data_IF_594913542670
#
_entry.id   IF_594913542670
#
_cell.length_a   1.000
_cell.length_b   1.000
_cell.length_c   1.000
_cell.angle_alpha   90.00
_cell.angle_beta   90.00
_cell.angle_gamma   90.00
#
_symmetry.space_group_name_H-M   'P 1'
#
loop_
_entity.id
_entity.type
_entity.pdbx_description
1 polymer ?
#
# COMPACT_ATOMS: atom_id res chain seq x y z
N UNK A 1 -15.72 6.61 12.67
CA UNK A 1 -15.34 5.93 12.85
C UNK A 1 -15.36 4.45 12.47
N UNK A 2 -14.88 3.51 12.10
CA UNK A 2 -15.10 1.83 11.33
C UNK A 2 -14.57 0.97 12.33
N UNK A 3 -14.74 0.47 12.87
CA UNK A 3 -14.77 -0.54 13.94
C UNK A 3 -14.14 -1.67 13.01
N UNK A 4 -12.77 -2.35 13.06
CA UNK A 4 -12.29 -3.21 11.88
C UNK A 4 -11.52 -4.47 13.01
N UNK A 5 -11.86 -6.02 12.17
CA UNK A 5 -11.64 -6.68 12.88
C UNK A 5 -9.93 -7.34 12.23
N UNK A 6 -8.75 -7.34 12.69
CA UNK A 6 -7.63 -7.31 12.67
C UNK A 6 -7.52 -8.97 12.24
N UNK A 7 -7.02 -9.34 11.05
CA UNK A 7 -6.94 -10.71 10.85
C UNK A 7 -5.95 -11.34 11.34
N UNK A 8 -6.14 -12.38 12.05
CA UNK A 8 -5.18 -13.81 12.69
C UNK A 8 -3.38 -13.61 12.21
N UNK A 9 -3.33 -13.70 11.12
CA UNK A 9 -2.34 -13.68 10.22
C UNK A 9 -1.38 -12.55 9.63
N UNK A 10 -2.56 -11.53 10.07
CA UNK A 10 -1.82 -10.10 10.09
C UNK A 10 -0.18 -9.82 10.55
N UNK A 11 1.01 -9.92 9.57
CA UNK A 11 2.28 -9.21 9.82
C UNK A 11 2.61 -8.26 9.90
N UNK A 12 1.95 -7.46 8.99
CA UNK A 12 1.99 -5.64 8.90
C UNK A 12 0.92 -5.15 8.67
N UNK A 13 0.55 -3.81 9.01
CA UNK A 13 -0.70 -3.21 8.50
C UNK A 13 -0.28 -1.93 7.74
N UNK A 14 -1.41 -1.48 7.63
CA UNK A 14 -0.74 -0.07 6.46
C UNK A 14 -2.18 1.21 5.91
N UNK A 15 -2.67 2.06 6.56
CA UNK A 15 -3.52 2.86 5.89
C UNK A 15 -3.03 3.80 5.38
N UNK A 16 -3.78 3.41 3.39
CA UNK A 16 -3.48 4.38 2.70
C UNK A 16 -5.12 5.31 2.46
N UNK A 17 -4.44 6.57 2.14
CA UNK A 17 -5.82 7.45 1.56
C UNK A 17 -5.44 8.03 0.33
N UNK A 18 -6.17 8.74 0.06
CA UNK A 18 -6.61 9.32 -1.48
C UNK A 18 -7.24 10.17 -1.45
N UNK A 19 -7.04 12.34 -0.72
CA UNK A 19 -7.96 13.07 -1.04
C UNK A 19 -8.05 14.34 -1.65
N UNK A 20 -8.70 14.88 -1.56
CA UNK A 20 -8.45 16.22 -2.33
C UNK A 20 -9.48 17.21 -1.96
N UNK A 21 -9.21 18.26 -1.43
CA UNK A 21 -10.07 19.53 -1.37
C UNK A 21 -10.59 20.20 -2.74
N UNK A 22 -12.29 20.16 -2.51
CA UNK A 22 -12.94 21.28 -3.65
C UNK A 22 -13.97 22.74 -3.38
N UNK A 23 -13.78 23.30 -4.34
CA UNK A 23 -15.12 24.47 -4.04
C UNK A 23 -13.94 25.65 -3.57
N UNK A 24 -14.53 26.73 -4.06
CA UNK A 24 -13.96 28.00 -4.18
C UNK A 24 -15.44 29.76 -4.01
N UNK A 25 -14.81 30.61 -3.45
CA UNK A 25 -15.71 31.16 -3.56
C UNK A 25 -16.24 31.65 -2.06
N UNK A 26 -16.13 30.56 -0.91
CA UNK A 26 -16.91 30.40 0.20
C UNK A 26 -15.68 30.94 1.57
N UNK A 27 -15.87 31.01 2.55
CA UNK A 27 -15.38 31.13 3.75
C UNK A 27 -13.51 30.34 3.35
N UNK A 28 -12.43 31.02 3.36
CA UNK A 28 -10.52 30.81 3.42
C UNK A 28 -11.33 30.23 1.76
N UNK A 29 -11.83 30.04 0.77
CA UNK A 29 -11.57 29.50 -0.24
C UNK A 29 -11.75 28.47 -0.46
N UNK A 30 -12.66 27.34 0.79
CA UNK A 30 -12.07 25.89 1.25
C UNK A 30 -13.10 25.68 0.23
N UNK A 31 -12.56 24.15 -0.47
CA UNK A 31 -11.47 23.50 0.42
C UNK A 31 -10.09 23.36 -0.73
N UNK A 32 -10.58 23.98 -1.84
CA UNK A 32 -9.57 23.82 -2.82
C UNK A 32 -8.25 24.10 -3.03
N UNK A 33 -8.42 25.79 -2.25
CA UNK A 33 -7.42 26.75 -2.00
C UNK A 33 -7.16 27.28 0.08
N UNK A 34 -7.85 26.62 0.17
CA UNK A 34 -8.01 26.29 1.93
C UNK A 34 -6.88 25.09 2.73
N UNK A 35 -5.59 25.06 3.31
CA UNK A 35 -4.93 24.55 3.80
C UNK A 35 -5.84 24.29 4.71
N UNK A 36 -5.74 22.94 5.19
CA UNK A 36 -6.30 22.45 6.41
C UNK A 36 -5.36 20.94 6.55
N UNK A 37 -5.45 21.21 8.33
CA UNK A 37 -4.96 19.42 8.76
C UNK A 37 -5.77 18.26 8.84
N UNK A 38 -5.81 17.56 8.36
CA UNK A 38 -6.50 15.87 8.57
C UNK A 38 -5.49 15.30 9.18
N UNK A 39 -6.44 14.22 10.30
CA UNK A 39 -5.90 13.20 11.08
C UNK A 39 -6.28 11.37 10.34
N UNK A 40 -5.77 10.90 10.31
CA UNK A 40 -5.84 9.31 10.58
C UNK A 40 -5.50 9.21 12.10
N UNK A 41 -6.44 7.95 12.46
CA UNK A 41 -6.60 7.83 14.03
C UNK A 41 -6.84 6.16 13.88
N UNK A 42 -6.26 5.49 14.19
CA UNK A 42 -6.12 4.20 14.37
C UNK A 42 -5.79 3.56 15.89
N UNK A 43 -7.11 3.48 16.75
CA UNK A 43 -6.92 2.77 18.03
C UNK A 43 -6.65 4.00 19.23
N UNK A 44 -5.41 4.43 19.21
CA UNK A 44 -4.98 5.82 20.08
C UNK A 44 -3.80 6.55 19.27
N UNK A 45 -3.44 5.67 18.51
CA UNK A 45 -2.40 6.62 17.57
C UNK A 45 -2.85 7.87 16.55
N UNK A 46 -2.49 9.03 16.57
CA UNK A 46 -2.91 9.81 15.78
C UNK A 46 -2.00 10.52 14.79
N UNK A 47 -2.06 10.51 13.57
CA UNK A 47 -1.37 10.85 12.34
C UNK A 47 -1.88 11.76 11.73
N UNK A 48 -0.90 12.92 11.83
CA UNK A 48 -1.39 14.54 11.38
C UNK A 48 -1.02 14.18 9.61
N UNK A 49 -2.23 14.39 8.41
CA UNK A 49 -2.11 14.69 7.55
C UNK A 49 -2.44 16.20 6.81
N UNK A 50 -1.16 16.98 6.38
CA UNK A 50 -0.90 18.36 5.88
C UNK A 50 -1.74 18.37 4.43
N UNK A 51 -2.81 18.25 3.76
CA UNK A 51 -3.72 17.89 2.48
C UNK A 51 -3.45 19.16 2.13
N UNK A 52 -2.28 19.54 1.31
CA UNK A 52 -1.90 20.52 0.70
C UNK A 52 -0.47 20.09 -0.35
N UNK A 53 -0.23 20.72 -1.80
CA UNK A 53 0.58 20.75 -3.01
C UNK A 53 0.82 22.11 -3.26
N UNK A 54 1.88 22.15 -2.71
CA UNK A 54 2.65 23.49 -3.10
C UNK A 54 3.43 24.20 -4.18
N UNK A 55 3.65 22.74 -5.04
CA UNK A 55 4.36 22.63 -5.89
C UNK A 55 3.78 22.34 -7.69
N UNK A 56 2.18 23.11 -7.56
CA UNK A 56 1.49 22.60 -8.78
C UNK A 56 2.17 23.59 -10.34
N UNK A 57 3.20 24.48 -9.99
CA UNK A 57 3.67 25.54 -11.23
C UNK A 57 4.81 24.17 -11.82
N UNK A 58 5.31 23.78 -10.92
CA UNK A 58 6.47 22.86 -11.70
C UNK A 58 6.29 21.39 -12.22
N UNK A 59 4.71 20.82 -12.38
CA UNK A 59 3.97 19.91 -13.07
C UNK A 59 4.33 19.68 -14.41
N UNK A 60 5.19 18.50 -14.67
CA UNK A 60 5.58 18.12 -15.69
C UNK A 60 4.27 18.55 -17.16
N UNK A 61 3.20 18.42 -16.59
CA UNK A 61 2.29 18.56 -17.42
C UNK A 61 2.01 20.06 -17.76
N UNK A 62 3.29 21.18 -18.28
CA UNK A 62 2.97 22.36 -18.35
C UNK A 62 3.38 23.23 -20.24
N UNK A 63 3.10 23.95 -20.68
CA UNK A 63 1.98 24.68 -19.69
C UNK A 63 0.47 24.12 -20.01
N UNK A 64 0.06 24.83 -18.99
CA UNK A 64 -1.79 24.46 -18.94
C UNK A 64 -2.29 26.01 -19.07
N UNK A 65 -3.52 26.26 -19.51
CA UNK A 65 -4.40 27.10 -19.23
C UNK A 65 -5.26 27.48 -18.19
N UNK A 66 -5.27 28.80 -17.46
CA UNK A 66 -5.96 29.32 -15.74
C UNK A 66 -5.20 28.91 -15.40
N UNK A 67 -5.60 28.79 -13.91
CA UNK A 67 -4.97 28.59 -12.67
C UNK A 67 -4.24 27.51 -12.27
N UNK A 68 -3.69 26.85 -13.19
CA UNK A 68 -3.20 25.67 -13.29
C UNK A 68 -1.57 25.62 -11.49
N UNK A 69 -1.13 26.99 -11.71
CA UNK A 69 -0.03 27.21 -11.31
C UNK A 69 -0.56 26.86 -9.51
N UNK A 70 -1.20 27.40 -9.41
CA UNK A 70 -1.33 27.58 -7.89
C UNK A 70 -1.54 26.23 -6.97
N UNK A 71 -1.18 26.69 -5.62
CA UNK A 71 -1.24 25.34 -4.43
C UNK A 71 -2.65 25.14 -4.35
N UNK A 72 -2.81 23.88 -3.69
CA UNK A 72 -4.29 23.73 -3.70
C UNK A 72 -4.36 22.24 -2.53
N UNK A 73 -5.92 21.74 -1.92
CA UNK A 73 -5.69 20.45 -1.11
C UNK A 73 -5.57 19.67 -1.70
N UNK A 74 -4.17 19.15 -1.69
CA UNK A 74 -4.18 17.43 -2.22
C UNK A 74 -3.83 17.38 -3.22
N UNK A 75 -3.94 18.17 -4.44
CA UNK A 75 -3.76 17.85 -6.19
C UNK A 75 -3.44 19.05 -6.65
N UNK A 76 -3.05 18.80 -7.61
CA UNK A 76 -2.70 19.92 -9.02
C UNK A 76 -3.34 19.28 -10.26
N UNK A 77 -3.77 20.43 -11.21
CA UNK A 77 -4.72 20.12 -12.10
C UNK A 77 -3.56 19.29 -12.96
N UNK A 78 -3.58 18.35 -14.33
CA UNK A 78 -2.93 17.54 -14.24
C UNK A 78 -2.01 16.86 -14.15
N UNK A 79 -2.06 16.64 -12.76
CA UNK A 79 -1.40 15.43 -11.72
C UNK A 79 -1.92 14.65 -11.59
N UNK A 80 -1.66 13.32 -10.80
CA UNK A 80 -2.56 12.14 -10.10
C UNK A 80 -2.33 12.76 -9.15
N UNK A 81 -3.20 12.49 -8.03
CA UNK A 81 -3.32 12.71 -6.34
C UNK A 81 -2.29 11.31 -6.05
N UNK A 82 -1.41 11.68 -5.12
CA UNK A 82 -0.34 11.29 -4.43
C UNK A 82 -0.73 11.01 -2.81
N UNK A 83 -1.00 9.40 -3.01
CA UNK A 83 -1.70 9.05 -1.58
C UNK A 83 -0.77 9.23 -0.45
N UNK A 84 -1.30 9.31 0.30
CA UNK A 84 -1.36 9.31 1.83
C UNK A 84 -1.31 8.41 2.51
N UNK A 85 0.36 7.50 2.91
CA UNK A 85 0.30 6.35 3.37
C UNK A 85 1.20 6.74 5.10
N UNK A 86 0.20 5.07 6.02
CA UNK A 86 0.65 5.86 7.29
C UNK A 86 0.98 3.90 8.03
N UNK A 87 1.93 3.81 9.02
CA UNK A 87 2.41 2.33 8.95
C UNK A 87 1.71 2.59 10.34
N UNK A 88 0.27 0.91 10.17
CA UNK A 88 -0.51 0.85 11.27
C UNK A 88 0.32 -0.28 12.05
N UNK A 89 1.20 -1.08 11.37
CA UNK A 89 2.00 -2.49 12.12
C UNK A 89 1.55 -1.79 13.59
N UNK A 90 2.53 -0.70 14.54
CA UNK A 90 2.06 -1.31 15.68
C UNK A 90 1.07 -0.85 16.77
N UNK A 91 0.02 -0.35 15.44
CA UNK A 91 -1.16 0.55 16.20
C UNK A 91 -2.33 -1.12 16.20
N UNK A 92 -2.16 -1.78 15.49
CA UNK A 92 -2.81 -3.01 15.17
C UNK A 92 -2.55 -4.09 16.02
N UNK A 93 -3.24 -4.83 16.34
CA UNK A 93 -3.07 -6.39 17.33
C UNK A 93 -3.84 -7.25 16.63
N UNK A 94 -3.59 -8.58 15.48
CA UNK A 94 -3.60 -9.36 14.80
C UNK A 94 -4.80 -10.19 15.63
N UNK A 95 -6.16 -10.34 15.45
CA UNK A 95 -7.38 -11.47 15.79
C UNK A 95 -8.02 -10.01 16.93
N UNK A 96 -7.76 -9.03 16.83
CA UNK A 96 -8.18 -8.39 17.54
C UNK A 96 -9.45 -7.10 16.94
N UNK A 97 -10.26 -6.56 17.36
CA UNK A 97 -10.58 -5.27 16.88
C UNK A 97 -9.85 -4.08 16.86
N UNK A 98 -9.85 -3.10 15.70
CA UNK A 98 -9.38 -1.66 15.83
C UNK A 98 -10.61 -0.74 15.53
N UNK A 99 -10.66 0.29 15.99
CA UNK A 99 -10.86 2.03 15.55
C UNK A 99 -10.45 2.10 14.82
N UNK A 100 -10.49 2.66 13.36
CA UNK A 100 -10.10 3.60 12.78
C UNK A 100 -10.89 4.84 12.42
N UNK A 101 -10.42 6.04 12.47
CA UNK A 101 -11.42 7.45 12.51
C UNK A 101 -10.20 8.27 11.53
N UNK A 102 -11.34 9.48 10.76
CA UNK A 102 -10.97 9.99 10.25
C UNK A 102 -11.00 11.62 11.01
N UNK A 103 -10.36 12.17 10.99
CA UNK A 103 -10.89 13.89 11.57
C UNK A 103 -10.18 14.79 10.78
N UNK A 104 -11.04 16.02 10.34
CA UNK A 104 -10.82 17.30 9.22
C UNK A 104 -10.38 18.13 10.64
N UNK A 105 -9.41 19.46 10.39
CA UNK A 105 -9.05 20.73 11.41
C UNK A 105 -10.68 21.31 11.20
N UNK A 106 -11.40 21.55 12.46
CA UNK A 106 -12.73 22.39 12.12
C UNK A 106 -12.37 23.58 11.46
N UNK A 107 -13.69 23.64 11.09
CA UNK A 107 -14.18 24.60 9.93
C UNK A 107 -15.29 24.83 9.87
N UNK A 108 -15.70 26.08 9.72
CA UNK A 108 -17.20 26.85 9.54
C UNK A 108 -17.07 27.42 7.93
N UNK A 109 -18.14 27.21 7.43
CA UNK A 109 -17.94 28.01 6.13
C UNK A 109 -19.18 29.20 6.42
N UNK A 110 -18.99 30.33 6.90
CA UNK A 110 -19.80 31.37 6.84
C UNK A 110 -20.62 32.45 5.86
N UNK A 111 -19.66 31.56 4.39
CA UNK A 111 -20.52 32.00 3.01
C UNK A 111 -21.65 31.03 2.30
N UNK A 112 -22.12 30.36 3.59
CA UNK A 112 -23.12 29.22 3.24
C UNK A 112 -24.47 29.63 2.73
N UNK A 113 -25.60 29.59 1.92
CA UNK A 113 -26.89 29.32 1.91
C UNK A 113 -27.60 29.48 3.01
N UNK A 114 -28.57 30.18 3.80
CA UNK A 114 -29.15 30.08 5.22
C UNK A 114 -28.31 30.38 6.35
N UNK A 115 -26.74 30.66 6.55
CA UNK A 115 -25.86 31.21 7.21
C UNK A 115 -26.82 33.18 7.49
N UNK A 116 -27.72 33.12 8.84
CA UNK A 116 -28.23 34.40 9.14
C UNK A 116 -27.02 35.54 9.48
N UNK A 117 -25.50 35.04 9.71
CA UNK A 117 -24.49 36.15 9.64
C UNK A 117 -23.56 35.83 8.08
N UNK A 118 -24.36 35.75 7.16
CA UNK A 118 -24.00 35.63 5.97
C UNK A 118 -24.71 36.72 5.17
N UNK A 119 -24.06 38.09 5.62
CA UNK A 119 -24.68 39.47 4.54
C UNK A 119 -23.80 39.56 3.04
N UNK A 120 -24.45 39.37 2.56
CA UNK A 120 -23.82 39.72 1.36
C UNK A 120 -23.33 40.92 0.82
N UNK A 121 -21.88 41.30 0.27
CA UNK A 121 -21.29 42.32 0.11
C UNK A 121 -20.76 42.41 1.31
N UNK A 122 -20.87 41.87 2.89
CA UNK A 122 -20.15 42.63 4.14
C UNK A 122 -19.35 41.10 4.46
N UNK A 123 -19.85 40.42 4.61
CA UNK A 123 -19.38 39.07 5.04
C UNK A 123 -18.55 38.40 4.07
N UNK A 124 -19.50 38.18 2.90
CA UNK A 124 -18.95 37.40 1.90
C UNK A 124 -19.73 37.87 0.24
N UNK A 125 -18.71 38.01 -0.85
CA UNK A 125 -19.21 38.41 -1.76
C UNK A 125 -20.54 37.90 -2.26
N UNK A 126 -20.90 36.67 -1.91
CA UNK A 126 -22.24 35.72 -2.29
C UNK A 126 -22.16 34.25 -1.32
N UNK A 127 -23.76 34.44 -0.78
CA UNK A 127 -24.14 33.69 0.31
C UNK A 127 -24.70 32.56 -0.33
N UNK A 128 -25.50 32.65 -1.80
CA UNK A 128 -25.77 31.37 -1.92
C UNK A 128 -24.84 30.63 -2.77
N UNK A 129 -24.47 29.23 -2.96
CA UNK A 129 -23.87 28.62 -3.68
C UNK A 129 -24.29 28.60 -5.46
N UNK A 130 -23.61 29.27 -6.22
CA UNK A 130 -23.85 29.72 -7.94
C UNK A 130 -23.12 28.32 -8.98
N UNK A 131 -22.68 27.78 -8.67
CA UNK A 131 -21.39 27.12 -9.15
C UNK A 131 -20.88 27.35 -10.22
N UNK A 132 -20.50 28.70 -10.06
CA UNK A 132 -19.75 29.29 -11.21
C UNK A 132 -18.71 30.92 -10.44
N UNK A 133 -17.79 29.86 -9.47
CA UNK A 133 -16.49 30.42 -8.75
C UNK A 133 -17.18 30.58 -7.35
N UNK A 134 -18.46 30.38 -7.34
CA UNK A 134 -19.03 30.33 -5.34
C UNK A 134 -19.41 28.79 -5.55
N UNK A 135 -18.97 28.10 -4.79
CA UNK A 135 -19.13 26.28 -4.43
C UNK A 135 -19.52 26.02 -3.12
N UNK A 136 -20.03 25.29 -2.91
CA UNK A 136 -19.84 24.32 -1.53
C UNK A 136 -18.55 23.59 -1.44
N UNK A 137 -17.72 23.79 -0.41
CA UNK A 137 -16.31 23.43 -0.07
C UNK A 137 -17.10 21.88 0.39
N UNK A 138 -16.36 20.58 -0.20
CA UNK A 138 -16.34 19.45 -0.62
C UNK A 138 -14.85 18.46 -0.33
N UNK A 139 -14.47 17.94 0.31
CA UNK A 139 -13.33 16.50 0.12
C UNK A 139 -13.77 15.40 -0.41
N UNK A 140 -13.52 14.67 -1.45
CA UNK A 140 -13.38 13.70 -1.78
C UNK A 140 -12.28 12.66 -1.25
N UNK A 141 -12.68 11.83 -0.60
CA UNK A 141 -11.43 11.07 0.56
C UNK A 141 -12.18 9.49 0.35
N UNK A 142 -10.72 8.63 -0.09
CA UNK A 142 -11.26 7.41 -0.22
C UNK A 142 -10.09 6.73 0.65
N UNK A 143 -10.14 5.49 1.54
CA UNK A 143 -9.16 4.84 2.23
C UNK A 143 -9.44 3.82 2.40
N UNK A 144 -8.38 2.91 2.58
CA UNK A 144 -7.58 1.68 2.32
C UNK A 144 -7.17 1.30 3.57
N UNK A 145 -7.57 0.20 4.19
CA UNK A 145 -6.48 -0.89 5.01
C UNK A 145 -5.97 -1.79 4.49
N UNK A 146 -4.83 -1.87 5.06
CA UNK A 146 -4.03 -3.07 3.63
C UNK A 146 -3.21 -3.66 4.57
N UNK A 147 -3.75 -4.70 4.90
CA UNK A 147 -2.80 -5.97 6.10
C UNK A 147 -2.36 -6.87 5.40
N UNK A 148 -1.01 -6.75 5.58
CA UNK A 148 0.07 -8.07 4.83
C UNK A 148 0.10 -9.38 5.71
N UNK A 149 -0.39 -10.27 5.11
CA UNK A 149 -0.12 -11.74 5.53
C UNK A 149 1.41 -12.13 4.77
N UNK A 150 2.18 -12.94 6.20
CA UNK A 150 3.02 -14.45 5.46
C UNK A 150 2.05 -15.00 4.29
N UNK A 151 2.94 -15.12 2.92
CA UNK A 151 2.55 -15.73 2.35
C UNK A 151 2.40 -17.23 2.60
N UNK A 152 1.02 -17.55 2.92
CA UNK A 152 0.66 -19.24 3.64
C UNK A 152 1.19 -19.90 2.96
N UNK A 153 1.73 -20.34 1.48
CA UNK A 153 2.66 -21.13 0.61
C UNK A 153 4.08 -20.88 1.27
N UNK A 154 4.51 -19.74 1.95
CA UNK A 154 5.82 -19.40 2.13
C UNK A 154 6.03 -19.94 3.25
N UNK A 155 5.93 -21.52 3.82
CA UNK A 155 6.23 -22.34 4.32
C UNK A 155 7.78 -23.01 4.59
N UNK A 156 8.36 -21.56 4.74
CA UNK A 156 9.61 -21.40 5.12
C UNK A 156 10.28 -21.72 6.43
N UNK A 157 10.90 -22.82 6.61
CA UNK A 157 11.07 -23.37 7.64
C UNK A 157 13.03 -23.47 7.82
N UNK A 158 12.97 -22.45 8.98
CA UNK A 158 14.49 -22.30 9.34
C UNK A 158 14.84 -23.88 10.03
N UNK A 159 16.34 -24.01 9.38
CA UNK A 159 16.75 -25.26 9.55
C UNK A 159 17.87 -24.80 10.43
N UNK A 160 18.74 -23.86 10.02
CA UNK A 160 19.78 -23.55 11.28
C UNK A 160 19.91 -21.88 11.08
N UNK A 161 20.35 -21.09 11.58
CA UNK A 161 20.67 -19.80 12.31
C UNK A 161 22.20 -19.24 11.73
N UNK A 162 22.74 -20.22 11.81
CA UNK A 162 24.33 -19.90 11.77
C UNK A 162 24.72 -19.70 10.22
N UNK A 163 25.29 -18.55 9.74
CA UNK A 163 25.68 -17.57 8.63
C UNK A 163 26.48 -18.76 7.27
N UNK A 164 25.68 -19.06 6.42
CA UNK A 164 26.62 -19.90 5.63
C UNK A 164 27.65 -18.91 4.67
N UNK A 165 28.39 -19.62 4.37
CA UNK A 165 29.83 -19.55 3.46
C UNK A 165 29.25 -18.97 2.18
N UNK A 166 27.93 -18.50 1.80
CA UNK A 166 27.40 -18.93 -0.01
C UNK A 166 26.08 -19.01 0.28
N UNK A 167 25.48 -17.95 -0.67
CA UNK A 167 24.41 -18.94 -1.46
C UNK A 167 24.23 -19.94 -2.07
N UNK A 168 23.53 -20.94 -1.11
CA UNK A 168 23.22 -22.19 -1.87
C UNK A 168 21.54 -22.47 -2.78
N UNK A 169 21.49 -23.08 -3.41
CA UNK A 169 20.09 -24.15 -4.01
C UNK A 169 20.07 -25.40 -4.28
N UNK A 170 19.83 -26.80 -3.00
CA UNK A 170 19.76 -27.42 -3.18
C UNK A 170 18.78 -28.15 -4.03
N UNK A 171 19.47 -29.20 -4.18
CA UNK A 171 18.39 -30.31 -5.12
C UNK A 171 17.16 -30.66 -4.45
N UNK A 172 16.23 -30.69 -5.06
CA UNK A 172 14.77 -30.77 -4.34
C UNK A 172 14.45 -31.99 -3.81
N UNK A 173 13.91 -32.81 -2.58
CA UNK A 173 13.90 -34.63 -2.16
C UNK A 173 12.35 -34.42 -1.48
N UNK A 174 11.84 -35.67 -2.02
CA UNK A 174 12.35 -36.07 -3.51
C UNK A 174 12.48 -35.74 -4.73
N UNK A 175 12.87 -36.41 -5.61
CA UNK A 175 12.90 -36.45 -6.66
C UNK A 175 13.13 -37.79 -7.74
N UNK A 176 12.25 -37.75 -8.23
CA UNK A 176 11.24 -37.67 -8.60
C UNK A 176 10.04 -37.48 -7.50
N UNK A 177 8.87 -36.84 -7.59
CA UNK A 177 7.91 -36.55 -6.23
C UNK A 177 6.65 -36.54 -6.52
N UNK A 178 5.55 -37.26 -5.71
CA UNK A 178 4.44 -37.27 -5.60
C UNK A 178 3.76 -37.18 -4.56
N UNK A 179 2.54 -35.80 -4.16
CA UNK A 179 2.80 -34.84 -5.06
C UNK A 179 3.44 -33.70 -4.27
N UNK A 180 4.16 -33.87 -3.28
CA UNK A 180 5.02 -32.67 -2.72
C UNK A 180 6.52 -33.22 -2.58
N UNK A 181 7.43 -32.09 -2.58
CA UNK A 181 8.53 -32.34 -2.12
C UNK A 181 9.28 -30.68 -1.53
N UNK A 182 10.29 -30.57 -0.87
CA UNK A 182 11.03 -29.90 -0.18
C UNK A 182 12.35 -29.48 -0.91
N UNK A 183 12.20 -27.90 -0.51
CA UNK A 183 13.72 -27.60 -1.65
C UNK A 183 14.33 -26.82 -0.53
N UNK A 184 15.76 -27.01 -0.09
CA UNK A 184 16.18 -26.49 0.72
C UNK A 184 17.30 -25.28 -0.06
N UNK A 185 17.64 -24.27 0.59
CA UNK A 185 18.22 -22.98 0.01
C UNK A 185 19.31 -22.23 1.32
N UNK A 186 20.34 -21.59 1.22
CA UNK A 186 21.23 -20.86 1.96
C UNK A 186 21.28 -19.25 1.68
N UNK A 187 21.25 -18.89 2.67
CA UNK A 187 21.29 -17.07 2.32
C UNK A 187 22.39 -16.28 3.16
N UNK A 188 23.58 -15.74 2.35
CA UNK A 188 24.68 -15.90 3.28
C UNK A 188 24.41 -14.49 3.89
N UNK A 189 23.62 -13.55 3.76
CA UNK A 189 23.48 -12.23 3.86
C UNK A 189 21.99 -11.89 3.97
N UNK A 190 21.57 -10.81 4.84
CA UNK A 190 20.00 -10.48 4.70
C UNK A 190 19.92 -9.65 3.41
N UNK A 191 19.00 -10.19 2.48
CA UNK A 191 18.72 -9.87 1.73
C UNK A 191 17.37 -10.09 1.08
N UNK A 192 17.19 -9.02 -0.05
CA UNK A 192 15.51 -9.55 -0.62
C UNK A 192 15.68 -11.12 -1.79
N UNK A 193 14.38 -12.31 -1.37
CA UNK A 193 14.86 -13.22 -2.21
C UNK A 193 13.58 -13.49 -2.59
N UNK A 194 13.72 -14.24 -4.14
CA UNK A 194 12.32 -14.89 -4.58
C UNK A 194 12.87 -16.39 -5.21
N UNK A 195 12.18 -17.15 -4.26
CA UNK A 195 12.04 -18.53 -5.19
C UNK A 195 10.77 -18.73 -5.60
N UNK A 196 10.94 -19.29 -7.21
CA UNK A 196 10.01 -19.44 -8.14
C UNK A 196 9.65 -20.94 -8.80
N UNK A 197 8.84 -21.37 -9.08
CA UNK A 197 8.38 -22.60 -10.00
C UNK A 197 8.30 -22.32 -11.05
N UNK A 198 8.80 -22.87 -12.35
CA UNK A 198 8.87 -22.93 -13.82
C UNK A 198 8.09 -23.81 -14.52
N UNK A 199 7.32 -23.93 -15.47
CA UNK A 199 6.89 -24.93 -16.48
C UNK A 199 7.89 -25.28 -17.44
N UNK A 200 7.70 -26.53 -18.58
CA UNK A 200 9.08 -25.95 -19.62
C UNK A 200 9.06 -25.37 -20.24
N UNK A 201 7.70 -24.22 -20.70
CA UNK A 201 7.70 -23.44 -21.20
C UNK A 201 8.45 -21.55 -20.78
N UNK A 202 8.63 -21.69 -19.51
CA UNK A 202 9.47 -20.57 -18.59
C UNK A 202 8.68 -19.46 -18.09
N UNK A 203 7.24 -20.51 -17.87
CA UNK A 203 6.34 -19.56 -17.15
C UNK A 203 6.69 -19.78 -15.90
N UNK A 204 5.94 -19.09 -15.19
CA UNK A 204 5.77 -18.81 -13.67
C UNK A 204 4.92 -19.36 -13.18
N UNK A 205 4.87 -20.68 -12.58
CA UNK A 205 3.43 -21.39 -12.35
C UNK A 205 2.92 -20.94 -10.76
N UNK A 206 4.27 -21.07 -9.98
CA UNK A 206 4.12 -20.80 -8.75
C UNK A 206 5.09 -19.54 -7.90
N UNK A 207 5.09 -18.87 -7.07
CA UNK A 207 6.01 -18.03 -6.38
C UNK A 207 6.00 -18.54 -4.61
N UNK A 208 7.22 -19.31 -4.57
CA UNK A 208 7.17 -20.55 -3.35
C UNK A 208 7.28 -19.21 -1.93
N UNK A 209 8.48 -18.21 -2.59
CA UNK A 209 8.63 -18.02 -1.63
C UNK A 209 9.46 -16.17 -1.78
N UNK A 210 8.92 -15.40 -1.54
CA UNK A 210 9.34 -13.71 -1.86
C UNK A 210 9.29 -12.86 -0.46
N UNK A 211 10.34 -11.91 -0.34
CA UNK A 211 10.61 -11.39 0.49
C UNK A 211 12.01 -11.39 1.27
N UNK A 212 12.32 -10.28 1.83
CA UNK A 212 13.39 -10.31 3.03
C UNK A 212 13.36 -11.59 4.05
N UNK A 213 14.80 -12.15 3.83
CA UNK A 213 15.55 -12.86 4.58
C UNK A 213 16.61 -12.84 4.97
N UNK A 214 16.70 -13.05 6.51
CA UNK A 214 18.13 -13.06 7.59
C UNK A 214 19.20 -14.19 6.45
N UNK A 215 20.21 -13.90 7.04
CA UNK A 215 21.95 -15.23 6.85
C UNK A 215 20.63 -16.29 7.46
N UNK A 216 21.00 -17.49 7.24
CA UNK A 216 20.69 -18.39 7.48
C UNK A 216 20.14 -19.82 6.20
N UNK A 217 19.81 -21.07 6.64
CA UNK A 217 19.59 -22.19 6.15
C UNK A 217 17.90 -22.02 6.17
N UNK A 218 17.56 -22.42 4.71
CA UNK A 218 15.98 -22.46 5.03
C UNK A 218 15.20 -23.85 4.02
N UNK A 219 14.41 -24.25 4.41
CA UNK A 219 13.29 -25.09 3.50
C UNK A 219 12.35 -24.76 2.93
N UNK A 220 11.64 -25.21 1.91
CA UNK A 220 10.09 -24.68 1.13
C UNK A 220 9.39 -26.01 1.36
N UNK A 221 8.55 -26.33 1.78
CA UNK A 221 7.41 -27.41 1.01
C UNK A 221 6.95 -26.82 -0.13
N UNK A 222 6.79 -27.84 -1.33
CA UNK A 222 6.05 -27.58 -2.86
C UNK A 222 4.92 -28.83 -2.95
N UNK A 223 3.73 -28.24 -3.16
CA UNK A 223 2.64 -29.21 -2.83
C UNK A 223 2.19 -28.90 -4.26
N UNK A 224 2.14 -30.23 -5.52
CA UNK A 224 2.11 -29.56 -6.43
C UNK A 224 0.93 -30.56 -7.52
N UNK A 225 0.16 -30.71 -6.14
CA UNK A 225 -0.90 -31.49 -6.53
C UNK A 225 -2.02 -31.27 -7.28
N UNK A 226 -1.98 -29.53 -7.33
CA UNK A 226 -2.80 -28.82 -8.70
C UNK A 226 -2.37 -29.00 -10.02
N UNK A 227 -1.03 -29.35 -10.06
CA UNK A 227 -0.10 -29.58 -11.26
C UNK A 227 0.05 -31.12 -12.10
N UNK A 228 0.23 -31.04 -13.37
CA UNK A 228 0.16 -31.94 -14.11
C UNK A 228 1.85 -32.60 -13.92
N UNK A 229 1.51 -34.09 -14.30
CA UNK A 229 3.24 -34.86 -13.91
C UNK A 229 3.88 -34.08 -15.12
N UNK A 230 5.19 -34.23 -14.74
CA UNK A 230 6.23 -33.14 -15.93
C UNK A 230 7.36 -32.94 -14.86
N UNK A 231 8.04 -32.06 -16.25
CA UNK A 231 9.78 -31.31 -15.76
C UNK A 231 9.26 -30.27 -15.39
N UNK A 232 9.70 -29.94 -14.17
CA UNK A 232 9.66 -28.40 -13.55
C UNK A 232 11.06 -27.75 -13.28
N UNK A 233 11.15 -26.57 -13.60
CA UNK A 233 12.46 -25.75 -12.76
C UNK A 233 11.83 -24.95 -11.55
N UNK A 234 12.92 -24.98 -10.38
CA UNK A 234 12.90 -24.26 -9.82
C UNK A 234 14.10 -23.02 -9.66
N UNK A 235 13.61 -22.13 -9.35
CA UNK A 235 14.86 -20.65 -8.97
C UNK A 235 14.95 -19.82 -7.91
N UNK A 236 15.76 -19.97 -7.38
CA UNK A 236 16.04 -18.88 -6.41
C UNK A 236 16.86 -17.80 -6.72
N UNK A 237 16.30 -16.47 -6.47
CA UNK A 237 17.07 -14.98 -6.59
C UNK A 237 17.31 -14.61 -5.75
N UNK A 238 18.70 -14.52 -5.60
CA UNK A 238 18.94 -13.59 -4.13
C UNK A 238 20.14 -12.78 -4.48
N UNK A 239 20.43 -11.35 -4.07
CA UNK A 239 21.42 -10.47 -4.57
C UNK A 239 21.73 -10.29 -5.73
N UNK A 240 20.82 -10.37 -6.65
CA UNK A 240 21.59 -10.11 -8.08
C UNK A 240 21.87 -12.16 -8.79
N UNK A 241 22.66 -12.92 -7.67
CA UNK A 241 22.62 -13.83 -8.36
C UNK A 241 21.37 -14.44 -8.58
N UNK A 242 21.25 -15.92 -9.91
CA UNK A 242 20.21 -16.75 -10.06
C UNK A 242 20.44 -17.84 -10.15
N UNK A 243 20.27 -18.83 -9.15
CA UNK A 243 20.32 -20.25 -9.32
C UNK A 243 19.32 -21.17 -9.32
N UNK A 244 19.40 -22.06 -10.71
CA UNK A 244 18.33 -22.99 -11.18
C UNK A 244 18.09 -24.13 -10.94
N UNK A 245 17.18 -25.11 -11.04
CA UNK A 245 18.02 -26.67 -10.66
C UNK A 245 16.29 -27.42 -11.06
N UNK A 246 16.01 -28.35 -11.42
CA UNK A 246 15.02 -29.24 -12.05
C UNK A 246 14.87 -30.48 -11.50
N UNK A 247 13.55 -30.29 -11.37
CA UNK A 247 12.81 -31.35 -10.74
C UNK A 247 11.62 -31.89 -11.56
N UNK A 248 11.06 -33.13 -10.92
CA UNK A 248 10.34 -34.44 -11.87
C UNK A 248 8.71 -34.74 -11.14
N UNK A 249 7.55 -34.11 -11.05
CA UNK A 249 6.49 -34.61 -10.72
C UNK A 249 6.00 -35.54 -11.80
N UNK A 250 5.83 -36.40 -10.90
CA UNK A 250 5.16 -38.06 -11.48
C UNK A 250 3.71 -38.30 -10.52
N UNK A 251 2.67 -38.45 -11.00
CA UNK A 251 1.66 -38.91 -10.33
C UNK A 251 1.18 -40.60 -10.67
#
# INVERSE_FOLDING_TARGET
PQNVMIDPQTSAAKVRLTNTGHGQGNTDNAAEFSFKIHQVIIGNDITNHNLWRADCSVNPCSPQGGTWQYARAGWCPGASVIPFEVDATASVTPGQNVTINYALQPYENFCRPNNPLCVQGVTCSDCNYNYNGHTEPHYTIQGQLILYKPNPNAHVTVLNSEIPDSYELAQNFPNPFNPSTKIKFDIQQSTDIKLSVFDLQGKIVQTLVEGNLKAGSYETEWNASGFPSGIYFYRLEAEGNVFSKRMMLVK
#
